data_IF_834052558676
#
_entry.id   IF_834052558676
#
_cell.length_a   1.000
_cell.length_b   1.000
_cell.length_c   1.000
_cell.angle_alpha   90.00
_cell.angle_beta   90.00
_cell.angle_gamma   90.00
#
_symmetry.space_group_name_H-M   'P 1'
#
loop_
_entity.id
_entity.type
_entity.pdbx_description
1 polymer ?
#
# COMPACT_ATOMS: atom_id res chain seq x y z
N UNK A 1 7.91 11.78 20.52
CA UNK A 1 7.56 10.17 20.64
C UNK A 1 7.31 9.89 19.16
N UNK A 2 6.90 10.63 18.18
CA UNK A 2 6.88 9.93 16.54
C UNK A 2 8.13 9.00 16.15
N UNK A 3 9.49 9.66 16.46
CA UNK A 3 10.52 8.98 15.82
C UNK A 3 10.96 7.86 16.38
N UNK A 4 10.39 7.88 17.93
CA UNK A 4 10.49 6.01 18.64
C UNK A 4 9.62 4.97 18.15
N UNK A 5 9.08 5.79 17.46
CA UNK A 5 7.48 4.39 16.87
C UNK A 5 8.05 3.87 15.36
N UNK A 6 8.57 4.91 14.94
CA UNK A 6 9.70 4.15 13.43
C UNK A 6 10.46 3.64 13.85
N UNK A 7 11.62 3.98 14.64
CA UNK A 7 12.81 3.23 14.75
C UNK A 7 12.16 2.22 14.93
N UNK A 8 11.08 1.83 15.76
CA UNK A 8 10.55 0.38 16.41
C UNK A 8 10.54 -0.44 15.75
N UNK A 9 9.49 0.26 14.86
CA UNK A 9 8.54 -1.19 14.02
C UNK A 9 9.85 -0.76 12.83
N UNK A 10 10.85 -0.22 12.09
CA UNK A 10 12.02 -0.71 11.33
C UNK A 10 12.47 -2.22 11.58
N UNK A 11 13.12 -1.92 12.96
CA UNK A 11 13.55 -3.08 13.41
C UNK A 11 12.93 -3.89 13.73
N UNK A 12 11.59 -4.01 14.05
CA UNK A 12 10.94 -5.28 14.18
C UNK A 12 10.65 -5.87 12.45
N UNK A 13 10.02 -5.17 11.95
CA UNK A 13 10.15 -5.29 10.06
C UNK A 13 11.16 -6.46 10.07
N UNK A 14 12.74 -5.42 9.84
CA UNK A 14 13.76 -6.19 9.64
C UNK A 14 14.20 -6.94 10.46
N UNK A 15 13.53 -7.55 11.46
CA UNK A 15 13.21 -8.74 12.58
C UNK A 15 12.49 -9.71 11.58
N UNK A 16 11.53 -9.57 11.76
CA UNK A 16 10.74 -10.85 11.00
C UNK A 16 11.19 -10.75 9.11
N UNK A 17 11.09 -10.38 8.88
CA UNK A 17 11.83 -10.30 7.55
C UNK A 17 13.24 -11.60 7.28
N UNK A 18 14.13 -10.88 8.58
CA UNK A 18 14.89 -12.05 8.67
C UNK A 18 15.16 -13.12 9.56
N UNK A 19 14.16 -13.57 9.85
CA UNK A 19 13.75 -14.71 10.62
C UNK A 19 13.10 -15.83 9.25
N UNK A 20 12.09 -14.97 8.35
CA UNK A 20 11.64 -15.63 7.52
C UNK A 20 12.43 -15.70 6.31
N UNK A 21 13.11 -14.95 5.95
CA UNK A 21 13.66 -15.34 4.63
C UNK A 21 15.31 -15.82 4.43
N UNK A 22 16.12 -15.53 5.69
CA UNK A 22 17.19 -16.12 5.96
C UNK A 22 17.19 -17.45 7.15
N UNK A 23 16.48 -17.05 8.60
CA UNK A 23 16.31 -17.68 10.25
C UNK A 23 15.17 -18.97 9.56
N UNK A 24 14.77 -19.25 8.52
CA UNK A 24 13.70 -20.42 8.37
C UNK A 24 14.70 -21.27 7.13
N UNK A 25 15.08 -20.96 6.28
CA UNK A 25 16.21 -21.61 5.06
C UNK A 25 16.83 -22.21 6.05
N UNK A 26 17.57 -21.23 6.79
CA UNK A 26 18.90 -21.98 7.43
C UNK A 26 18.24 -23.21 8.20
N UNK A 27 17.29 -22.81 9.12
CA UNK A 27 16.78 -23.87 9.93
C UNK A 27 16.51 -25.17 8.84
N UNK A 28 16.05 -25.29 8.34
CA UNK A 28 15.89 -26.38 7.35
C UNK A 28 16.60 -26.75 6.41
N UNK A 29 17.48 -26.08 6.40
CA UNK A 29 18.79 -26.73 5.81
C UNK A 29 19.72 -27.67 6.80
N UNK A 30 20.23 -26.99 7.54
CA UNK A 30 21.03 -27.08 8.74
C UNK A 30 20.33 -28.34 10.12
N UNK A 31 18.98 -28.41 10.50
CA UNK A 31 18.69 -29.25 11.09
C UNK A 31 17.95 -30.53 10.41
N UNK A 32 18.76 -31.52 11.16
CA UNK A 32 18.60 -32.81 11.35
C UNK A 32 17.58 -33.88 11.55
N UNK A 33 16.97 -32.77 12.47
CA UNK A 33 15.44 -33.30 13.17
C UNK A 33 14.39 -32.30 13.29
N UNK A 34 13.39 -32.43 12.83
CA UNK A 34 12.36 -33.46 11.96
C UNK A 34 12.91 -33.35 10.41
N UNK A 35 13.32 -34.93 10.08
CA UNK A 35 13.93 -34.88 9.01
C UNK A 35 12.88 -34.54 7.83
N UNK A 36 13.47 -33.43 7.52
CA UNK A 36 12.52 -32.34 5.90
C UNK A 36 12.73 -33.38 4.91
N UNK A 37 11.62 -33.77 4.19
CA UNK A 37 11.99 -34.45 3.11
C UNK A 37 12.94 -33.11 1.92
N UNK A 38 13.24 -33.95 0.59
CA UNK A 38 14.04 -32.53 -0.05
C UNK A 38 13.07 -31.90 -0.98
N UNK A 39 11.99 -32.78 -1.39
CA UNK A 39 10.70 -32.48 -2.16
C UNK A 39 10.43 -30.93 -1.07
N UNK A 40 10.11 -31.11 -0.08
CA UNK A 40 9.47 -30.10 0.69
C UNK A 40 10.66 -28.83 0.89
N UNK A 41 11.82 -29.38 0.97
CA UNK A 41 13.08 -28.31 1.34
C UNK A 41 13.01 -27.19 0.20
N UNK A 42 12.73 -27.95 -1.24
CA UNK A 42 12.72 -26.99 -3.14
C UNK A 42 11.94 -26.04 -2.71
N UNK A 43 10.49 -26.93 -2.17
CA UNK A 43 9.16 -26.42 -2.12
C UNK A 43 9.19 -24.75 -1.12
N UNK A 44 9.38 -25.55 -0.31
CA UNK A 44 9.93 -23.98 1.15
C UNK A 44 10.78 -22.91 0.43
N UNK A 45 11.69 -23.51 -0.57
CA UNK A 45 12.67 -22.44 -1.05
C UNK A 45 11.98 -21.79 -2.35
N UNK A 46 11.18 -22.44 -3.36
CA UNK A 46 10.70 -22.07 -3.88
C UNK A 46 9.72 -20.94 -3.71
N UNK A 47 8.91 -21.26 -2.53
CA UNK A 47 7.68 -19.97 -2.06
C UNK A 47 8.25 -19.17 -1.71
N UNK A 48 9.40 -19.31 -0.85
CA UNK A 48 9.93 -17.58 -0.10
C UNK A 48 10.65 -17.58 -1.05
N UNK A 49 11.56 -18.19 -2.19
CA UNK A 49 12.17 -17.17 -3.45
C UNK A 49 11.17 -16.46 -4.16
N UNK A 50 9.90 -17.56 -4.74
CA UNK A 50 9.16 -16.72 -5.40
C UNK A 50 8.05 -15.34 -4.80
N UNK A 51 8.29 -15.38 -3.52
CA UNK A 51 7.88 -14.87 -2.56
C UNK A 51 8.75 -13.55 -2.64
N UNK A 52 9.89 -13.43 -2.43
CA UNK A 52 11.13 -12.32 -2.76
C UNK A 52 11.05 -11.92 -4.00
N UNK A 53 10.73 -12.44 -4.48
CA UNK A 53 11.23 -12.20 -5.89
C UNK A 53 9.30 -11.07 -6.28
N UNK A 54 8.78 -11.46 -6.43
CA UNK A 54 7.75 -10.68 -6.40
C UNK A 54 7.48 -8.95 -5.31
N UNK A 55 8.46 -9.12 -4.15
CA UNK A 55 8.74 -8.41 -3.31
C UNK A 55 9.73 -7.23 -3.89
N UNK A 56 10.27 -7.94 -4.79
CA UNK A 56 11.59 -6.89 -5.55
C UNK A 56 11.26 -6.57 -6.40
N UNK A 57 10.24 -7.23 -7.45
CA UNK A 57 9.58 -6.41 -8.58
C UNK A 57 8.77 -5.06 -8.04
N UNK A 58 8.03 -5.52 -6.98
CA UNK A 58 6.85 -4.40 -6.76
C UNK A 58 7.82 -3.50 -6.18
N UNK A 59 8.63 -3.69 -5.29
CA UNK A 59 9.22 -2.80 -4.46
C UNK A 59 10.40 -1.62 -5.78
N UNK A 60 10.58 -2.17 -6.89
CA UNK A 60 11.43 -1.55 -8.01
C UNK A 60 10.52 -0.88 -8.66
N UNK A 61 9.37 -1.27 -9.23
CA UNK A 61 8.00 -0.41 -9.80
C UNK A 61 7.51 0.53 -8.88
N UNK A 62 7.21 0.18 -7.86
CA UNK A 62 7.23 0.96 -6.68
C UNK A 62 7.40 2.45 -6.95
N UNK A 63 8.93 2.08 -6.78
CA UNK A 63 9.85 3.25 -6.74
C UNK A 63 9.91 3.71 -8.15
N UNK A 64 10.06 3.41 -9.50
CA UNK A 64 9.70 3.51 -10.82
C UNK A 64 8.00 4.41 -10.77
N UNK A 65 7.03 4.00 -10.42
CA UNK A 65 5.80 4.80 -10.20
C UNK A 65 5.80 5.95 -9.51
N UNK A 66 6.77 5.96 -8.70
CA UNK A 66 6.81 6.94 -7.36
C UNK A 66 7.86 8.40 -7.94
N UNK A 67 8.58 7.78 -8.86
CA UNK A 67 9.68 8.66 -9.75
C UNK A 67 8.83 9.17 -11.03
N UNK A 68 8.24 8.55 -11.58
CA UNK A 68 7.13 8.93 -12.56
C UNK A 68 6.04 10.36 -12.06
N UNK A 69 5.41 10.04 -11.17
CA UNK A 69 4.94 10.90 -10.06
C UNK A 69 5.46 12.08 -9.77
N UNK A 70 6.74 12.00 -9.13
CA UNK A 70 7.37 13.10 -8.96
C UNK A 70 8.03 13.88 -10.08
N UNK A 71 7.74 13.49 -11.62
CA UNK A 71 7.81 14.68 -12.71
C UNK A 71 7.01 15.93 -11.75
N UNK A 72 7.51 16.82 -12.04
CA UNK A 72 6.89 17.98 -11.37
C UNK A 72 6.17 18.18 -12.48
N UNK A 73 4.71 17.82 -11.92
CA UNK A 73 3.43 18.77 -12.46
C UNK A 73 3.74 19.90 -13.43
N UNK A 74 4.38 20.12 -14.91
CA UNK A 74 4.67 20.83 -15.12
C UNK A 74 3.64 22.15 -14.19
N UNK A 75 4.49 23.38 -13.77
CA UNK A 75 3.98 24.10 -13.13
C UNK A 75 2.39 24.84 -14.07
N UNK A 76 1.65 24.59 -13.76
CA UNK A 76 0.26 25.07 -14.27
C UNK A 76 -0.46 26.09 -13.52
N UNK A 77 0.17 26.56 -12.94
CA UNK A 77 -0.18 27.80 -12.37
C UNK A 77 -0.61 28.55 -13.35
N UNK A 78 -0.82 28.40 -14.60
CA UNK A 78 -1.45 28.92 -15.18
C UNK A 78 -2.95 28.46 -16.06
N UNK A 79 -3.89 27.44 -15.19
CA UNK A 79 -5.23 27.70 -15.44
C UNK A 79 -5.55 27.50 -14.45
N UNK A 80 -6.08 28.68 -13.86
CA UNK A 80 -6.63 29.50 -12.22
C UNK A 80 -8.08 28.46 -12.59
N UNK A 81 -8.22 27.72 -12.25
CA UNK A 81 -9.77 26.61 -11.63
C UNK A 81 -10.31 27.67 -10.54
N UNK A 82 -11.04 28.62 -10.56
CA UNK A 82 -11.88 29.26 -9.86
C UNK A 82 -12.76 28.02 -8.63
N UNK A 83 -12.32 27.71 -7.59
CA UNK A 83 -13.40 27.06 -6.72
C UNK A 83 -13.77 28.03 -5.75
N UNK A 84 -14.73 27.85 -5.29
CA UNK A 84 -15.78 28.40 -4.68
C UNK A 84 -16.59 27.75 -3.85
N UNK A 85 -17.43 27.71 -2.68
CA UNK A 85 -18.53 27.19 -2.24
C UNK A 85 -19.47 28.11 -2.51
N UNK A 86 -19.36 29.42 -2.91
CA UNK A 86 -20.96 29.80 -3.74
C UNK A 86 -21.53 30.09 -4.68
N UNK A 87 -22.38 30.16 -4.86
CA UNK A 87 -23.60 29.58 -6.09
C UNK A 87 -22.94 30.80 -7.22
N UNK A 88 -22.26 31.67 -7.34
CA UNK A 88 -22.26 32.97 -7.71
C UNK A 88 -20.66 33.82 -7.39
N UNK A 89 -20.34 33.95 -8.65
CA UNK A 89 -19.34 34.86 -8.30
C UNK A 89 -19.56 36.62 -8.78
N UNK A 90 -18.99 37.17 -7.79
CA UNK A 90 -19.15 39.00 -7.37
C UNK A 90 -18.53 39.65 -8.70
N UNK A 91 -19.72 40.68 -9.10
CA UNK A 91 -19.31 40.78 -10.60
C UNK A 91 -18.80 40.40 -11.66
N UNK A 92 -19.40 38.58 -11.79
CA UNK A 92 -19.33 38.20 -13.15
C UNK A 92 -20.71 37.16 -13.19
N UNK A 93 -21.18 37.36 -14.46
CA UNK A 93 -22.25 36.65 -14.83
C UNK A 93 -21.81 35.18 -15.34
N UNK A 94 -22.56 33.64 -14.73
CA UNK A 94 -22.64 32.46 -15.31
C UNK A 94 -23.03 32.62 -16.70
N UNK A 95 -22.51 32.34 -18.00
CA UNK A 95 -22.46 31.95 -19.01
C UNK A 95 -23.33 30.85 -19.31
N UNK A 96 -22.82 29.62 -18.52
CA UNK A 96 -22.71 28.03 -18.91
C UNK A 96 -22.83 27.54 -18.00
N UNK A 97 -24.00 26.14 -17.88
CA UNK A 97 -23.49 25.45 -16.52
C UNK A 97 -23.14 24.34 -17.54
N UNK A 98 -21.90 23.73 -16.94
CA UNK A 98 -21.80 22.01 -17.99
C UNK A 98 -21.98 21.06 -17.06
N UNK A 99 -22.97 20.82 -15.89
CA UNK A 99 -23.02 20.13 -15.16
C UNK A 99 -22.69 19.76 -13.68
N UNK A 100 -22.81 18.43 -13.51
CA UNK A 100 -22.76 18.65 -12.03
C UNK A 100 -21.06 17.88 -11.80
N UNK A 101 -20.61 17.82 -10.75
CA UNK A 101 -18.82 17.67 -10.59
C UNK A 101 -19.24 16.89 -9.34
N UNK A 102 -19.05 15.81 -9.30
CA UNK A 102 -18.89 15.07 -7.60
C UNK A 102 -17.34 14.51 -7.53
N UNK A 103 -16.79 14.94 -6.51
CA UNK A 103 -15.34 14.11 -6.02
C UNK A 103 -15.82 13.33 -5.14
N UNK A 104 -15.22 12.21 -4.72
CA UNK A 104 -15.27 11.24 -3.35
C UNK A 104 -13.48 10.82 -3.28
N UNK A 105 -13.23 10.97 -1.84
CA UNK A 105 -12.12 10.59 -1.46
C UNK A 105 -12.39 10.02 -0.43
N UNK A 106 -11.07 8.54 -0.48
CA UNK A 106 -11.76 7.67 0.93
C UNK A 106 -9.37 7.95 1.52
N UNK A 107 -10.10 7.79 3.22
CA UNK A 107 -8.98 7.87 3.55
C UNK A 107 -8.30 6.27 4.01
N UNK A 108 -7.24 6.40 3.34
CA UNK A 108 -6.74 5.17 4.33
C UNK A 108 -6.51 4.95 5.85
N UNK A 109 -7.35 3.82 6.59
CA UNK A 109 -7.28 3.36 7.91
C UNK A 109 -6.09 2.55 8.85
N UNK A 110 -5.73 2.64 9.89
CA UNK A 110 -4.42 1.59 10.26
C UNK A 110 -4.89 0.18 9.84
N UNK A 111 -3.97 -0.51 9.50
CA UNK A 111 -3.89 -1.68 8.53
C UNK A 111 -4.71 -2.52 8.90
N UNK A 112 -5.03 -2.68 10.76
CA UNK A 112 -5.71 -4.29 11.24
C UNK A 112 -6.97 -3.52 11.05
N UNK A 113 -7.86 -2.27 10.50
CA UNK A 113 -9.51 -2.18 10.23
C UNK A 113 -9.41 -2.79 8.46
N UNK A 114 -8.05 -1.99 7.93
CA UNK A 114 -7.84 -2.61 5.91
C UNK A 114 -8.04 -4.11 6.20
N UNK A 115 -7.48 -4.89 6.46
CA UNK A 115 -7.26 -6.18 6.91
C UNK A 115 -8.73 -6.79 7.36
N UNK A 116 -9.63 -6.41 8.05
CA UNK A 116 -10.70 -6.53 8.59
C UNK A 116 -11.91 -6.73 7.29
N UNK A 117 -11.89 -5.25 7.14
CA UNK A 117 -12.06 -5.02 5.66
C UNK A 117 -12.27 -5.95 4.10
N UNK A 118 -11.04 -6.51 3.95
CA UNK A 118 -10.40 -7.29 3.46
C UNK A 118 -11.31 -8.61 3.45
N UNK A 119 -10.94 -8.78 4.74
CA UNK A 119 -11.77 -10.53 5.04
C UNK A 119 -13.09 -10.20 5.20
N UNK A 120 -13.92 -9.29 5.40
CA UNK A 120 -15.45 -9.09 5.32
C UNK A 120 -15.56 -9.06 3.37
N UNK A 121 -14.72 -8.62 2.67
CA UNK A 121 -15.02 -8.60 1.28
C UNK A 121 -15.01 -9.71 0.67
N UNK A 122 -14.22 -10.44 1.35
CA UNK A 122 -14.41 -11.74 0.52
C UNK A 122 -15.38 -12.94 1.42
N UNK A 123 -15.70 -12.54 2.38
CA UNK A 123 -16.50 -13.54 3.37
C UNK A 123 -18.25 -13.12 2.66
N UNK A 124 -18.15 -11.51 2.18
CA UNK A 124 -19.46 -10.99 1.15
C UNK A 124 -20.36 -10.28 2.58
N UNK A 125 -19.50 -9.32 3.29
CA UNK A 125 -20.07 -8.60 4.50
C UNK A 125 -20.18 -7.23 3.94
N UNK A 126 -20.50 -6.12 4.73
CA UNK A 126 -20.98 -4.67 4.49
C UNK A 126 -19.57 -4.57 4.94
N UNK A 127 -19.10 -3.25 4.75
CA UNK A 127 -17.82 -2.15 4.40
C UNK A 127 -17.93 -1.48 5.38
N UNK A 128 -19.05 -1.59 6.66
CA UNK A 128 -18.80 -0.25 7.38
C UNK A 128 -18.14 0.88 8.33
N UNK A 129 -16.63 -0.42 7.53
CA UNK A 129 -15.49 1.27 8.16
C UNK A 129 -14.99 2.13 7.03
N UNK A 130 -15.86 1.81 5.87
CA UNK A 130 -15.26 3.19 5.01
C UNK A 130 -16.94 4.00 5.15
N UNK A 131 -17.82 3.63 5.92
CA UNK A 131 -18.89 4.60 5.50
C UNK A 131 -19.02 5.56 7.18
N UNK A 132 -18.18 5.31 7.86
CA UNK A 132 -17.85 6.34 9.07
C UNK A 132 -17.32 7.75 8.52
#
# INVERSE_FOLDING_TARGET
>A
MKPLRHIGSMAFVFGLFTVIFAGIPWHVMVADDPVVPWWLRIAVFCLLGGILLVLATLAIEQRAYTASVKEPLVDQTDRSVLLLNSDAVPGREITEILGLVQGHTVFAIWLGKDLSAIVRLILGGELTEYTE
#
